data_IF_910250294021
#
_entry.id   IF_910250294021
#
_cell.length_a   1.000
_cell.length_b   1.000
_cell.length_c   1.000
_cell.angle_alpha   90.00
_cell.angle_beta   90.00
_cell.angle_gamma   90.00
#
_symmetry.space_group_name_H-M   'P 1'
#
loop_
_entity.id
_entity.type
_entity.pdbx_description
1 polymer ?
#
# COMPACT_ATOMS: atom_id res chain seq x y z
N UNK A 1 17.28 -13.11 1.59
CA UNK A 1 17.48 -11.81 0.19
C UNK A 1 16.11 -11.76 -0.56
N UNK A 2 15.74 -10.60 -0.42
CA UNK A 2 14.27 -10.95 -1.78
C UNK A 2 14.86 -10.06 -2.64
N UNK A 3 15.89 -10.50 -3.60
CA UNK A 3 16.17 -10.38 -4.77
C UNK A 3 16.00 -11.99 -5.61
N UNK A 4 14.50 -12.35 -6.61
CA UNK A 4 14.79 -13.80 -6.88
C UNK A 4 15.24 -13.34 -8.61
N UNK A 5 15.45 -12.73 -9.20
CA UNK A 5 16.12 -12.77 -10.64
C UNK A 5 17.68 -11.69 -11.05
N UNK A 6 18.51 -12.67 -10.46
CA UNK A 6 19.91 -11.95 -10.61
C UNK A 6 20.18 -11.45 -12.17
N UNK A 7 20.83 -10.50 -11.91
CA UNK A 7 21.22 -9.52 -13.37
C UNK A 7 22.54 -9.54 -13.80
N UNK A 8 23.05 -10.12 -14.52
CA UNK A 8 24.28 -10.10 -14.91
C UNK A 8 25.37 -8.81 -15.42
N UNK A 9 26.16 -8.51 -14.83
CA UNK A 9 26.91 -7.01 -15.13
C UNK A 9 26.46 -6.34 -16.42
N UNK A 10 27.08 -7.41 -17.40
CA UNK A 10 27.03 -7.11 -18.84
C UNK A 10 25.72 -6.49 -19.41
N UNK A 11 24.55 -7.68 -19.27
CA UNK A 11 23.16 -7.36 -19.75
C UNK A 11 22.67 -5.65 -18.60
N UNK A 12 22.78 -5.80 -17.27
CA UNK A 12 22.47 -4.46 -16.82
C UNK A 12 23.12 -3.04 -17.26
N UNK A 13 24.62 -3.58 -17.72
CA UNK A 13 25.22 -2.11 -18.64
C UNK A 13 24.89 -2.18 -19.49
N UNK A 14 24.07 -2.77 -20.61
CA UNK A 14 23.76 -2.82 -22.06
C UNK A 14 22.26 -1.72 -21.56
N UNK A 15 21.50 -2.63 -20.65
CA UNK A 15 20.16 -1.70 -20.17
C UNK A 15 20.12 -0.51 -19.76
N UNK A 16 21.25 0.18 -19.13
CA UNK A 16 21.16 1.04 -18.65
C UNK A 16 21.93 2.82 -19.36
N UNK A 17 22.46 2.01 -20.48
CA UNK A 17 22.91 2.51 -21.94
C UNK A 17 21.91 3.16 -22.45
N UNK A 18 20.71 2.92 -22.38
CA UNK A 18 19.67 4.00 -23.16
C UNK A 18 19.25 4.83 -22.64
N UNK A 19 19.58 4.70 -20.92
CA UNK A 19 18.71 6.01 -20.03
C UNK A 19 19.91 7.11 -19.78
N UNK A 20 20.15 8.33 -19.49
CA UNK A 20 20.28 9.27 -19.41
C UNK A 20 20.77 9.35 -17.75
N UNK A 21 21.36 8.38 -17.05
CA UNK A 21 21.25 8.67 -15.64
C UNK A 21 22.83 8.68 -14.96
N UNK A 22 23.60 8.58 -16.23
CA UNK A 22 25.41 8.70 -15.90
C UNK A 22 25.91 7.02 -15.80
N UNK A 23 27.46 7.23 -15.50
CA UNK A 23 27.79 5.45 -15.45
C UNK A 23 27.60 5.18 -14.23
N UNK A 24 27.14 3.57 -14.04
CA UNK A 24 26.95 2.91 -13.15
C UNK A 24 28.66 2.63 -12.38
N UNK A 25 28.38 2.76 -11.32
CA UNK A 25 29.28 2.82 -9.77
C UNK A 25 28.96 1.77 -9.48
N UNK A 26 27.79 1.56 -8.68
CA UNK A 26 27.70 0.21 -7.72
C UNK A 26 26.12 -0.38 -8.27
N UNK A 27 26.00 -1.29 -7.72
CA UNK A 27 24.07 -1.84 -7.91
C UNK A 27 24.64 -2.94 -6.64
N UNK A 28 23.38 -2.74 -5.96
CA UNK A 28 23.19 -3.30 -4.69
C UNK A 28 21.50 -4.14 -4.40
N UNK A 29 21.29 -5.09 -4.52
CA UNK A 29 20.05 -5.78 -3.68
C UNK A 29 19.47 -5.50 -2.90
N UNK A 30 18.43 -5.12 -3.19
CA UNK A 30 17.70 -4.90 -1.82
C UNK A 30 16.91 -5.87 -1.38
N UNK A 31 17.31 -5.99 0.13
CA UNK A 31 16.65 -7.60 0.70
C UNK A 31 15.29 -6.85 1.13
N UNK A 32 14.51 -5.96 1.11
CA UNK A 32 13.12 -5.58 1.58
C UNK A 32 12.12 -5.88 0.30
N UNK A 33 11.24 -6.07 0.60
CA UNK A 33 9.90 -5.93 -0.29
C UNK A 33 9.89 -7.99 -0.17
N UNK A 34 8.69 -8.41 -1.05
CA UNK A 34 8.20 -9.77 -1.04
C UNK A 34 7.65 -9.60 -2.41
N UNK A 35 7.66 -9.23 -3.29
CA UNK A 35 6.99 -9.35 -4.72
C UNK A 35 7.84 -9.35 -6.06
N UNK A 36 8.65 -8.15 -5.84
CA UNK A 36 9.39 -7.48 -7.29
C UNK A 36 11.17 -8.09 -6.53
N UNK A 37 11.63 -7.75 -7.86
CA UNK A 37 13.23 -7.99 -7.36
C UNK A 37 14.18 -6.22 -7.35
N UNK A 38 14.18 -5.83 -6.20
CA UNK A 38 14.75 -4.08 -6.35
C UNK A 38 16.34 -4.35 -5.86
N UNK A 39 16.99 -3.20 -6.92
CA UNK A 39 18.21 -3.11 -6.84
C UNK A 39 18.35 -1.80 -6.64
N UNK A 40 19.20 -1.01 -5.99
CA UNK A 40 19.50 0.29 -5.71
C UNK A 40 20.73 0.17 -6.65
N UNK A 41 20.76 1.07 -7.56
CA UNK A 41 21.83 1.63 -8.44
C UNK A 41 22.22 3.21 -8.21
N UNK A 42 23.83 2.96 -7.90
CA UNK A 42 24.29 4.71 -7.31
C UNK A 42 25.08 4.34 -8.67
N UNK A 43 25.05 5.94 -9.06
CA UNK A 43 25.76 6.02 -10.54
C UNK A 43 26.54 7.40 -10.21
N UNK A 44 27.32 7.67 -11.29
CA UNK A 44 28.37 9.06 -10.62
C UNK A 44 27.69 10.24 -10.51
N UNK A 45 25.95 10.46 -11.10
CA UNK A 45 25.51 11.31 -11.42
C UNK A 45 24.32 11.83 -9.53
N UNK A 46 23.70 10.21 -9.56
CA UNK A 46 22.15 10.24 -8.61
C UNK A 46 22.46 8.35 -8.35
N UNK A 47 21.33 8.20 -7.76
CA UNK A 47 20.95 7.46 -6.72
C UNK A 47 19.50 6.53 -7.41
N UNK A 48 19.22 5.63 -7.88
CA UNK A 48 17.74 4.68 -8.49
C UNK A 48 17.53 3.52 -7.94
N UNK A 49 16.39 3.57 -8.33
CA UNK A 49 15.68 1.95 -8.11
C UNK A 49 15.33 1.60 -9.51
N UNK A 50 16.11 -0.02 -9.77
CA UNK A 50 15.84 -0.60 -10.71
C UNK A 50 14.47 -1.42 -9.89
N UNK A 51 13.32 -1.72 -10.01
CA UNK A 51 11.88 -2.71 -10.17
C UNK A 51 12.48 -3.73 -11.43
N UNK A 52 12.34 -5.32 -10.45
CA UNK A 52 12.34 -6.34 -12.00
C UNK A 52 10.92 -6.56 -11.35
N UNK A 53 9.96 -6.70 -12.43
CA UNK A 53 8.54 -7.29 -11.67
C UNK A 53 8.52 -8.71 -11.80
N UNK A 54 8.19 -9.37 -10.73
CA UNK A 54 7.87 -11.23 -10.57
C UNK A 54 6.82 -11.12 -11.43
N UNK A 55 5.89 -12.18 -10.38
CA UNK A 55 4.69 -12.91 -10.75
C UNK A 55 3.20 -12.07 -10.13
N UNK A 56 3.34 -11.49 -9.25
CA UNK A 56 2.01 -10.69 -8.77
C UNK A 56 1.61 -9.63 -9.43
N UNK A 57 2.08 -8.97 -10.18
CA UNK A 57 1.69 -7.58 -10.45
C UNK A 57 1.30 -7.89 -11.92
N UNK A 58 0.11 -7.85 -12.67
CA UNK A 58 0.22 -7.68 -13.73
C UNK A 58 0.46 -6.88 -14.51
N UNK A 59 1.51 -7.49 -15.94
CA UNK A 59 1.93 -6.34 -16.76
C UNK A 59 0.99 -5.77 -17.00
N UNK A 60 -0.38 -5.77 -17.27
CA UNK A 60 -1.56 -4.74 -17.64
C UNK A 60 -2.25 -3.68 -17.04
N UNK A 61 -1.68 -3.94 -15.27
CA UNK A 61 -1.58 -2.72 -14.77
C UNK A 61 -0.21 -1.97 -14.72
N UNK A 62 0.87 -2.25 -15.12
CA UNK A 62 1.87 -1.37 -15.13
C UNK A 62 1.86 0.26 -15.49
N UNK A 63 0.98 0.17 -16.25
CA UNK A 63 1.01 1.58 -17.14
C UNK A 63 -0.01 2.54 -16.33
N UNK A 64 -0.80 1.78 -15.66
CA UNK A 64 -1.38 2.59 -14.63
C UNK A 64 -0.91 2.84 -13.35
N UNK A 65 0.19 2.31 -12.53
CA UNK A 65 1.24 2.71 -11.65
C UNK A 65 2.07 4.03 -11.95
N UNK A 66 2.88 3.36 -13.12
CA UNK A 66 4.07 4.54 -13.67
C UNK A 66 3.33 6.09 -13.50
N UNK A 67 1.61 6.07 -14.67
CA UNK A 67 1.48 6.98 -14.67
C UNK A 67 1.07 7.88 -13.76
N UNK A 68 0.45 7.27 -12.99
CA UNK A 68 0.21 7.76 -11.27
C UNK A 68 1.04 8.49 -10.49
N UNK A 69 2.48 7.61 -10.77
CA UNK A 69 3.72 8.02 -10.05
C UNK A 69 4.44 9.15 -10.45
N UNK A 70 4.33 9.21 -12.07
CA UNK A 70 4.39 10.57 -13.14
C UNK A 70 3.53 11.56 -12.27
N UNK A 71 2.49 11.45 -12.76
CA UNK A 71 1.23 12.37 -12.53
C UNK A 71 1.31 12.91 -10.86
N UNK A 72 1.38 12.16 -10.10
CA UNK A 72 1.44 12.48 -8.59
C UNK A 72 3.14 13.46 -8.16
N UNK A 73 4.05 13.12 -8.73
CA UNK A 73 5.28 13.63 -8.50
C UNK A 73 5.58 15.23 -9.53
N UNK A 74 4.90 15.53 -10.22
CA UNK A 74 4.79 16.69 -11.18
C UNK A 74 3.75 17.51 -10.64
N UNK A 75 3.04 16.87 -9.47
CA UNK A 75 2.45 17.93 -8.53
C UNK A 75 3.08 18.02 -7.09
N UNK A 76 3.77 17.92 -7.14
CA UNK A 76 4.62 18.14 -5.73
C UNK A 76 4.60 16.28 -4.47
N UNK A 77 3.89 15.46 -5.31
CA UNK A 77 3.90 14.65 -3.89
C UNK A 77 5.21 13.52 -3.84
N UNK A 78 6.00 14.01 -2.77
CA UNK A 78 7.37 12.90 -2.67
C UNK A 78 6.89 11.27 -3.09
N UNK A 79 6.99 10.86 -3.78
CA UNK A 79 6.68 9.77 -4.48
C UNK A 79 7.80 9.46 -5.69
N UNK A 80 8.22 8.15 -5.74
CA UNK A 80 8.87 7.65 -7.15
C UNK A 80 8.72 7.95 -8.55
N UNK A 81 9.58 8.81 -9.24
CA UNK A 81 9.32 8.67 -10.37
C UNK A 81 10.08 8.17 -11.52
N UNK A 82 9.16 7.61 -12.19
CA UNK A 82 9.87 6.77 -13.39
C UNK A 82 10.44 7.51 -14.14
N UNK A 83 11.92 6.94 -14.38
CA UNK A 83 12.85 7.64 -15.36
C UNK A 83 12.47 7.05 -17.12
N UNK A 84 12.17 7.59 -17.90
CA UNK A 84 12.44 7.36 -19.32
C UNK A 84 13.66 7.06 -19.62
N UNK A 85 14.26 6.06 -20.84
CA UNK A 85 15.12 5.93 -21.90
C UNK A 85 15.26 6.88 -22.50
N UNK A 86 16.06 7.48 -23.62
CA UNK A 86 16.59 8.50 -24.53
C UNK A 86 15.13 8.36 -25.29
N UNK A 87 14.29 7.23 -25.92
CA UNK A 87 13.37 7.17 -26.64
C UNK A 87 12.20 7.64 -26.12
N UNK A 88 11.86 8.06 -24.46
CA UNK A 88 10.99 8.24 -23.82
C UNK A 88 9.90 7.14 -23.14
N UNK A 89 10.52 5.75 -23.74
CA UNK A 89 10.08 4.32 -22.90
C UNK A 89 10.16 4.70 -21.52
N UNK A 90 9.05 4.66 -21.01
CA UNK A 90 9.24 4.03 -19.14
C UNK A 90 9.26 2.34 -18.27
N UNK A 91 8.00 1.67 -19.17
CA UNK A 91 8.32 0.57 -18.68
C UNK A 91 8.80 -0.72 -19.90
N UNK A 92 9.90 -1.11 -19.58
CA UNK A 92 11.41 -1.94 -20.26
C UNK A 92 11.20 -3.43 -20.14
N UNK A 93 12.04 -3.98 -20.89
CA UNK A 93 12.25 -5.53 -20.24
C UNK A 93 14.11 -5.91 -20.26
N UNK A 94 14.20 -6.61 -18.95
CA UNK A 94 15.35 -6.79 -18.51
C UNK A 94 15.30 -8.49 -18.26
N UNK A 95 15.56 -8.96 -18.48
CA UNK A 95 16.18 -10.64 -18.28
C UNK A 95 15.01 -11.50 -18.35
N UNK A 96 14.12 -11.07 -19.05
CA UNK A 96 12.59 -11.44 -19.59
C UNK A 96 11.83 -11.30 -18.30
N UNK A 97 11.90 -10.49 -17.79
CA UNK A 97 10.82 -9.56 -16.83
C UNK A 97 10.65 -8.05 -17.12
N UNK A 98 9.55 -7.35 -17.07
CA UNK A 98 9.03 -5.92 -16.83
C UNK A 98 10.13 -5.59 -15.93
N UNK A 99 10.52 -3.90 -16.54
CA UNK A 99 11.68 -3.54 -16.00
C UNK A 99 11.28 -1.90 -15.79
N UNK A 100 11.46 -1.19 -14.70
CA UNK A 100 11.36 -0.08 -14.61
C UNK A 100 12.53 1.03 -13.83
N UNK A 101 12.86 1.81 -14.16
CA UNK A 101 13.51 2.81 -13.22
C UNK A 101 12.85 4.25 -12.18
N UNK A 102 13.36 4.24 -11.16
CA UNK A 102 12.33 5.11 -10.59
C UNK A 102 13.70 5.93 -9.64
N UNK A 103 13.71 7.54 -9.33
CA UNK A 103 13.66 8.26 -8.78
C UNK A 103 14.30 7.62 -7.28
N UNK A 104 15.53 7.52 -6.65
CA UNK A 104 15.85 7.10 -5.18
C UNK A 104 15.58 8.21 -4.41
N UNK A 105 14.41 7.97 -3.73
CA UNK A 105 13.75 8.48 -1.87
C UNK A 105 14.37 8.70 -0.59
N UNK A 106 14.73 9.91 -0.18
CA UNK A 106 15.71 9.82 0.37
C UNK A 106 14.60 9.52 2.40
N UNK A 107 14.94 8.57 2.78
CA UNK A 107 13.81 8.91 4.48
C UNK A 107 14.37 7.47 4.92
N UNK A 108 13.20 7.33 5.75
CA UNK A 108 13.60 5.90 6.40
C UNK A 108 11.89 5.97 7.18
N UNK A 109 11.62 4.89 6.92
CA UNK A 109 10.05 4.75 7.88
C UNK A 109 10.73 3.94 9.37
N UNK A 110 9.41 4.82 10.12
CA UNK A 110 9.30 4.61 11.40
C UNK A 110 8.92 3.43 12.28
N UNK A 111 9.81 3.37 13.37
CA UNK A 111 10.35 2.14 13.79
C UNK A 111 9.42 2.05 14.95
N UNK A 112 9.10 3.05 15.25
CA UNK A 112 8.24 3.22 16.30
C UNK A 112 7.32 4.30 15.59
N UNK A 113 6.28 4.17 15.69
CA UNK A 113 4.98 5.56 15.55
C UNK A 113 4.42 6.17 16.56
N UNK A 114 4.52 7.61 16.48
CA UNK A 114 4.52 8.43 17.63
C UNK A 114 3.08 9.26 16.69
N UNK A 115 2.32 9.83 17.33
CA UNK A 115 1.27 10.80 16.78
C UNK A 115 1.53 11.89 15.81
N UNK A 116 2.83 11.90 16.02
CA UNK A 116 3.54 13.47 14.76
C UNK A 116 3.66 12.70 13.63
N UNK A 117 3.58 11.46 13.63
CA UNK A 117 3.76 10.87 12.41
C UNK A 117 2.31 10.36 12.03
N UNK A 118 1.23 10.44 12.63
CA UNK A 118 -0.16 10.22 12.42
C UNK A 118 -0.04 11.25 11.68
N UNK A 119 0.19 12.74 12.41
CA UNK A 119 -0.42 13.69 11.73
C UNK A 119 0.23 14.37 10.07
N UNK A 120 1.80 13.89 10.25
CA UNK A 120 2.30 13.88 8.95
C UNK A 120 2.10 13.18 8.09
N UNK A 121 0.95 11.56 8.43
CA UNK A 121 0.40 10.54 7.33
C UNK A 121 -0.46 11.57 7.08
N UNK A 122 -1.48 12.30 8.23
CA UNK A 122 -2.73 12.46 7.78
C UNK A 122 -2.66 13.75 6.61
N UNK A 123 -1.34 14.63 7.04
CA UNK A 123 -1.37 15.86 5.78
C UNK A 123 -0.85 15.12 4.41
N UNK A 124 -0.19 14.14 4.20
CA UNK A 124 0.45 13.81 3.01
C UNK A 124 -0.86 13.07 2.56
N UNK A 125 -1.48 12.10 2.91
CA UNK A 125 -2.63 11.01 2.52
C UNK A 125 -3.89 12.06 1.87
N UNK A 126 -4.44 13.47 2.09
CA UNK A 126 -4.72 14.61 1.84
C UNK A 126 -4.52 15.10 0.65
N UNK A 127 -3.30 15.20 1.26
CA UNK A 127 -2.85 15.62 -0.27
C UNK A 127 -2.31 14.70 -2.08
N UNK A 128 -2.26 13.97 -1.16
CA UNK A 128 -2.27 12.56 -2.18
C UNK A 128 -3.05 12.55 -3.09
N UNK A 129 -4.54 12.44 -2.53
CA UNK A 129 -5.90 12.32 -2.50
C UNK A 129 -6.46 13.76 -3.54
N UNK A 130 -5.87 14.69 -2.64
CA UNK A 130 -6.35 15.50 -3.70
C UNK A 130 -5.38 15.70 -5.12
N UNK A 131 -4.15 15.60 -4.68
CA UNK A 131 -3.54 15.88 -6.12
C UNK A 131 -3.84 14.46 -7.14
N UNK A 132 -4.62 13.70 -6.79
CA UNK A 132 -5.04 12.09 -7.66
C UNK A 132 -6.28 12.60 -8.35
N UNK A 133 -6.93 13.77 -7.89
CA UNK A 133 -8.27 13.91 -8.35
C UNK A 133 -8.50 13.96 -9.84
N UNK A 134 -7.52 14.24 -10.33
CA UNK A 134 -7.65 14.65 -12.31
C UNK A 134 -6.96 13.55 -12.61
N UNK A 135 -6.53 12.65 -12.09
CA UNK A 135 -5.80 11.56 -12.19
C UNK A 135 -6.82 10.53 -13.68
N UNK A 136 -6.82 10.60 -14.75
CA UNK A 136 -7.39 10.05 -16.01
C UNK A 136 -7.29 8.22 -15.61
N UNK A 137 -6.58 7.44 -15.12
CA UNK A 137 -6.05 6.04 -14.96
C UNK A 137 -7.55 5.73 -14.01
N UNK A 138 -7.69 4.61 -14.77
CA UNK A 138 -8.80 3.64 -14.02
C UNK A 138 -8.78 2.38 -13.52
N UNK A 139 -8.45 1.68 -12.66
CA UNK A 139 -8.25 0.62 -11.90
C UNK A 139 -9.08 0.17 -11.01
N UNK A 140 -9.85 -0.82 -11.04
CA UNK A 140 -10.99 -1.08 -10.04
C UNK A 140 -10.17 -1.89 -8.64
N UNK A 141 -10.60 -1.29 -7.59
CA UNK A 141 -10.02 -2.04 -6.09
C UNK A 141 -10.66 -3.67 -6.46
N UNK A 142 -10.13 -5.25 -6.46
CA UNK A 142 -9.87 -6.07 -6.25
C UNK A 142 -9.82 -6.65 -5.34
N UNK A 143 -9.33 -6.01 -4.11
CA UNK A 143 -9.45 -6.01 -2.65
C UNK A 143 -10.36 -4.87 -2.02
N UNK A 144 -11.19 -4.95 -2.51
CA UNK A 144 -12.90 -4.44 -1.63
C UNK A 144 -14.00 -5.21 -1.63
N UNK A 145 -15.00 -5.23 -1.31
CA UNK A 145 -15.66 -5.61 -1.29
C UNK A 145 -16.56 -6.50 -2.11
N UNK A 146 -16.42 -6.74 -3.04
CA UNK A 146 -16.27 -7.08 -4.41
C UNK A 146 -15.35 -8.73 -4.31
N UNK A 147 -14.26 -8.65 -4.01
CA UNK A 147 -13.20 -9.03 -3.91
C UNK A 147 -13.02 -10.41 -2.94
N UNK A 148 -13.68 -9.61 -1.68
CA UNK A 148 -13.37 -10.37 -0.62
C UNK A 148 -14.45 -11.86 -0.55
N UNK A 149 -15.25 -12.23 -0.96
CA UNK A 149 -15.99 -13.91 -1.24
C UNK A 149 -15.34 -14.66 -1.60
N UNK A 150 -14.52 -13.82 -3.02
CA UNK A 150 -13.69 -14.74 -3.99
C UNK A 150 -12.42 -15.20 -3.26
N UNK A 151 -11.58 -14.31 -2.77
CA UNK A 151 -10.53 -14.05 -1.99
C UNK A 151 -10.68 -15.02 -0.84
N UNK A 152 -11.68 -14.82 0.16
CA UNK A 152 -11.78 -16.26 0.88
C UNK A 152 -12.16 -17.63 0.74
N UNK A 153 -12.94 -18.18 -0.77
CA UNK A 153 -13.04 -19.34 -0.94
C UNK A 153 -12.02 -19.61 -1.30
N UNK A 154 -10.78 -19.30 -1.42
CA UNK A 154 -9.84 -19.98 -1.68
C UNK A 154 -9.18 -20.59 -0.13
N UNK A 155 -9.43 -19.91 0.87
CA UNK A 155 -8.62 -20.06 2.19
C UNK A 155 -9.97 -20.86 3.14
N UNK A 156 -11.03 -20.90 2.79
CA UNK A 156 -11.60 -21.52 3.79
C UNK A 156 -12.19 -22.46 4.12
N UNK A 157 -12.04 -23.31 3.67
CA UNK A 157 -11.88 -25.00 3.84
C UNK A 157 -10.50 -25.22 5.07
N UNK A 158 -9.61 -24.42 4.78
CA UNK A 158 -8.45 -24.62 5.75
C UNK A 158 -8.46 -23.82 7.19
N UNK A 159 -9.33 -22.54 6.92
CA UNK A 159 -9.29 -21.62 8.46
C UNK A 159 -9.67 -21.91 9.51
N UNK A 160 -9.95 -23.09 9.59
CA UNK A 160 -10.18 -23.96 10.98
C UNK A 160 -8.73 -23.96 11.60
N UNK A 161 -7.74 -24.10 10.58
CA UNK A 161 -6.16 -24.56 10.79
C UNK A 161 -5.73 -23.61 11.63
N UNK A 162 -5.98 -21.90 11.33
CA UNK A 162 -5.83 -21.31 12.24
C UNK A 162 -5.75 -20.79 13.48
N UNK A 163 -7.81 -21.16 13.06
CA UNK A 163 -8.23 -20.81 14.47
C UNK A 163 -9.93 -21.86 14.37
N UNK A 164 -10.18 -22.33 15.59
CA UNK A 164 -11.18 -22.91 15.66
C UNK A 164 -12.42 -21.71 15.01
N UNK A 165 -13.70 -22.41 14.34
CA UNK A 165 -14.37 -21.06 14.24
C UNK A 165 -14.55 -19.87 12.89
N UNK A 166 -13.10 -19.62 12.98
CA UNK A 166 -12.59 -18.67 12.00
C UNK A 166 -13.33 -18.39 10.87
N UNK A 167 -13.65 -19.70 9.72
CA UNK A 167 -14.23 -19.75 8.43
C UNK A 167 -15.77 -19.39 8.69
N UNK A 168 -16.29 -19.40 9.72
CA UNK A 168 -17.81 -18.97 10.25
C UNK A 168 -17.79 -17.27 10.36
N UNK A 169 -16.56 -16.92 11.14
CA UNK A 169 -16.91 -15.70 11.64
C UNK A 169 -16.21 -14.94 10.59
N UNK A 170 -15.41 -15.06 9.37
CA UNK A 170 -15.41 -14.44 8.44
C UNK A 170 -16.20 -14.37 7.65
N UNK A 171 -17.33 -15.88 7.52
CA UNK A 171 -18.04 -15.35 6.23
C UNK A 171 -19.16 -14.24 6.93
N UNK A 172 -20.00 -14.67 7.96
CA UNK A 172 -20.50 -13.98 8.94
C UNK A 172 -20.40 -12.29 8.45
N UNK A 173 -19.55 -11.92 8.60
CA UNK A 173 -18.57 -10.36 8.45
C UNK A 173 -18.70 -10.18 7.02
N UNK A 174 -18.22 -10.80 6.08
CA UNK A 174 -18.52 -10.44 5.21
C UNK A 174 -19.90 -10.15 4.49
N UNK A 175 -20.90 -11.14 4.60
CA UNK A 175 -22.15 -10.89 4.51
C UNK A 175 -22.63 -9.74 5.34
N UNK A 176 -22.34 -9.35 6.48
CA UNK A 176 -22.45 -7.97 7.73
C UNK A 176 -22.25 -7.11 6.49
N UNK A 177 -20.85 -7.15 5.76
CA UNK A 177 -20.29 -6.18 5.12
C UNK A 177 -21.02 -6.05 3.26
N UNK A 178 -21.24 -7.13 3.16
CA UNK A 178 -21.98 -7.02 1.79
C UNK A 178 -23.79 -6.06 1.56
N UNK A 179 -24.25 -6.27 2.98
CA UNK A 179 -25.80 -5.91 3.35
C UNK A 179 -25.50 -4.50 3.10
N UNK A 180 -24.64 -3.64 4.34
CA UNK A 180 -24.53 -2.44 4.36
C UNK A 180 -23.07 -1.72 3.56
N UNK A 181 -22.20 -1.99 2.81
CA UNK A 181 -21.11 -1.58 2.02
C UNK A 181 -21.58 -0.07 1.11
N UNK A 182 -20.74 0.85 1.36
CA UNK A 182 -21.79 2.25 0.95
C UNK A 182 -21.58 2.15 -0.84
N UNK A 183 -22.37 3.04 -1.25
CA UNK A 183 -22.23 3.05 -2.08
C UNK A 183 -21.80 4.43 -3.32
N UNK A 184 -22.45 5.44 -2.65
CA UNK A 184 -22.04 6.97 -2.86
C UNK A 184 -21.17 7.62 -1.87
N UNK A 185 -20.03 7.35 -1.66
CA UNK A 185 -18.99 8.22 -1.12
C UNK A 185 -18.11 9.02 -2.29
N UNK A 186 -17.57 9.79 -1.90
CA UNK A 186 -16.36 10.90 -2.71
C UNK A 186 -15.51 9.53 -2.69
N UNK A 187 -15.10 9.37 -4.09
CA UNK A 187 -14.12 8.23 -4.45
C UNK A 187 -12.92 8.97 -5.56
N UNK A 188 -12.03 8.41 -5.90
CA UNK A 188 -10.71 8.76 -6.43
C UNK A 188 -9.43 7.90 -6.98
N UNK A 189 -8.57 8.25 -7.22
CA UNK A 189 -7.70 7.45 -6.54
C UNK A 189 -6.92 7.38 -5.34
N UNK A 190 -6.74 5.99 -4.97
CA UNK A 190 -6.46 5.60 -3.44
C UNK A 190 -4.91 4.98 -3.52
N UNK A 191 -4.14 5.40 -2.24
CA UNK A 191 -2.62 4.54 -2.44
C UNK A 191 -3.73 2.75 -2.34
N UNK A 192 -4.22 2.79 -0.95
CA UNK A 192 -4.54 1.40 -0.85
C UNK A 192 -3.69 0.45 0.09
N UNK A 193 -2.61 0.65 0.53
CA UNK A 193 -1.47 0.17 1.15
C UNK A 193 -0.74 1.12 1.95
N UNK A 194 -0.81 2.40 2.83
CA UNK A 194 -0.23 2.93 2.94
C UNK A 194 0.21 2.08 4.99
N UNK A 195 0.90 1.45 4.47
CA UNK A 195 1.37 0.84 5.98
C UNK A 195 2.83 1.81 6.33
N UNK A 196 2.94 1.50 7.73
CA UNK A 196 4.46 2.24 8.20
C UNK A 196 5.38 2.05 7.31
N UNK A 197 5.61 1.10 6.41
CA UNK A 197 7.34 0.52 6.02
C UNK A 197 7.07 1.19 4.43
N UNK A 198 5.80 1.83 4.26
CA UNK A 198 5.53 2.20 2.83
C UNK A 198 5.30 3.92 2.80
N UNK A 199 5.61 4.74 3.98
CA UNK A 199 6.41 5.98 4.47
C UNK A 199 7.15 6.13 4.97
N UNK A 200 8.20 7.02 4.09
CA UNK A 200 9.61 7.53 4.50
C UNK A 200 9.68 9.10 5.08
N UNK A 201 10.25 9.42 6.53
CA UNK A 201 10.03 9.84 6.99
C UNK A 201 12.10 10.72 7.12
N UNK A 202 11.73 12.00 6.87
CA UNK A 202 13.06 13.04 6.95
C UNK A 202 12.82 13.94 7.63
N UNK A 203 13.57 14.69 9.00
CA UNK A 203 13.32 15.73 9.61
C UNK A 203 11.78 16.36 10.13
N UNK A 204 11.41 14.43 10.06
CA UNK A 204 9.82 14.70 10.89
C UNK A 204 9.14 14.60 10.19
N UNK A 205 9.21 15.10 8.80
CA UNK A 205 8.29 15.33 7.73
C UNK A 205 7.91 13.58 6.85
N UNK A 206 6.88 13.85 6.20
CA UNK A 206 6.81 12.50 4.99
C UNK A 206 7.60 13.22 3.95
N UNK A 207 8.92 12.42 4.08
CA UNK A 207 9.66 12.77 2.66
C UNK A 207 9.65 11.54 1.22
N UNK A 208 8.67 10.68 1.55
CA UNK A 208 8.16 9.54 0.65
C UNK A 208 7.15 8.54 1.01
N UNK A 209 6.03 8.42 -0.50
CA UNK A 209 5.62 7.58 -0.17
C UNK A 209 5.92 6.42 -1.34
N UNK A 210 5.70 4.94 -1.16
CA UNK A 210 6.09 4.05 -1.93
C UNK A 210 5.37 3.28 -1.59
N UNK A 211 5.64 2.17 -2.94
CA UNK A 211 4.78 0.45 -3.20
C UNK A 211 3.31 1.21 -3.63
N UNK A 212 3.26 1.54 -5.07
CA UNK A 212 1.86 1.88 -5.32
C UNK A 212 1.61 0.76 -5.86
N UNK A 213 1.61 -0.09 -5.75
CA UNK A 213 1.19 -1.61 -6.97
C UNK A 213 -0.15 -1.78 -6.48
N UNK A 214 -0.77 -1.67 -5.38
CA UNK A 214 -2.44 -1.34 -4.94
C UNK A 214 -2.85 -0.65 -5.04
N UNK A 215 -2.38 0.89 -5.29
CA UNK A 215 -3.13 1.80 -5.77
C UNK A 215 -4.50 1.49 -6.94
N UNK A 216 -5.49 2.43 -6.82
CA UNK A 216 -6.52 1.88 -7.39
C UNK A 216 -7.85 3.05 -7.10
N UNK A 217 -8.52 2.84 -7.91
CA UNK A 217 -9.83 3.98 -7.61
C UNK A 217 -10.68 3.28 -7.07
N UNK A 218 -11.57 4.03 -5.43
CA UNK A 218 -11.71 4.16 -4.50
C UNK A 218 -12.38 5.03 -3.54
N UNK A 219 -13.16 4.67 -2.61
CA UNK A 219 -13.10 5.75 -1.56
C UNK A 219 -12.32 6.33 -1.05
N UNK A 220 -12.36 7.59 -0.97
CA UNK A 220 -10.85 8.13 -0.45
C UNK A 220 -10.82 7.64 1.12
N UNK A 221 -12.43 7.73 2.48
CA UNK A 221 -12.54 7.58 3.48
C UNK A 221 -12.04 5.36 3.79
N UNK A 222 -12.20 4.83 2.14
CA UNK A 222 -11.53 3.89 2.59
C UNK A 222 -9.91 3.44 2.64
N UNK A 223 -9.19 4.51 2.31
CA UNK A 223 -7.85 4.84 2.32
C UNK A 223 -7.64 5.31 3.99
N UNK A 224 -8.41 5.75 4.15
CA UNK A 224 -7.77 6.38 5.45
C UNK A 224 -8.38 5.38 6.38
N UNK A 225 -9.36 4.62 6.13
CA UNK A 225 -9.75 3.12 7.27
C UNK A 225 -8.21 2.58 6.72
N UNK A 226 -7.75 2.38 6.11
CA UNK A 226 -6.29 1.38 6.02
C UNK A 226 -5.15 2.16 6.88
N UNK A 227 -5.29 3.37 6.51
CA UNK A 227 -4.01 4.01 7.67
C UNK A 227 -4.62 3.51 9.07
N UNK A 228 -5.95 3.73 9.93
CA UNK A 228 -6.80 3.91 10.83
C UNK A 228 -5.67 2.37 11.54
N UNK A 229 -6.03 1.65 10.35
CA UNK A 229 -5.70 -0.10 10.84
C UNK A 229 -4.32 -0.23 11.19
N UNK A 230 -3.40 0.59 10.32
CA UNK A 230 -1.94 0.28 10.06
C UNK A 230 -1.32 1.13 11.30
N UNK A 231 -1.52 2.20 11.63
CA UNK A 231 -0.76 2.88 12.23
C UNK A 231 -1.11 3.36 13.85
N UNK A 232 -2.39 2.96 13.83
CA UNK A 232 -3.24 3.46 15.29
C UNK A 232 -3.83 2.62 15.99
N UNK A 233 -3.19 1.13 15.50
CA UNK A 233 -3.10 0.24 16.89
C UNK A 233 -1.62 0.24 17.23
N UNK A 234 -1.31 -0.53 18.60
CA UNK A 234 -0.38 -0.30 19.43
C UNK A 234 0.23 -2.41 19.64
N UNK A 235 1.42 -2.79 19.60
CA UNK A 235 1.96 -3.96 19.53
C UNK A 235 0.78 -4.92 20.45
N UNK A 236 -0.05 -4.68 21.57
CA UNK A 236 -0.69 -5.63 22.09
C UNK A 236 -1.66 -5.43 21.87
N UNK A 237 -2.32 -4.70 20.51
CA UNK A 237 -2.95 -4.87 19.92
C UNK A 237 -4.63 -3.67 20.43
N UNK A 238 -3.67 -2.84 21.19
CA UNK A 238 -5.01 -1.56 21.35
C UNK A 238 -5.01 -0.62 20.69
N UNK A 239 -5.90 0.07 20.49
CA UNK A 239 -6.16 1.36 19.73
C UNK A 239 -6.03 2.66 20.32
N UNK A 240 -5.03 3.42 19.56
CA UNK A 240 -4.43 4.46 20.16
C UNK A 240 -5.13 5.58 19.79
N UNK A 241 -6.05 6.13 20.32
CA UNK A 241 -6.90 7.34 19.80
C UNK A 241 -6.55 8.46 19.61
N UNK A 242 -5.45 8.40 20.36
CA UNK A 242 -4.30 10.17 20.19
C UNK A 242 -3.80 10.03 18.62
N UNK A 243 -3.21 8.73 18.52
CA UNK A 243 -3.05 8.79 17.11
C UNK A 243 -3.68 8.95 15.72
N UNK A 244 -4.94 7.90 16.14
CA UNK A 244 -5.87 8.44 15.10
C UNK A 244 -6.36 9.75 15.39
N UNK A 245 -6.61 10.66 16.14
CA UNK A 245 -7.38 12.04 16.33
C UNK A 245 -5.89 13.18 15.31
N UNK A 246 -4.57 12.79 15.75
CA UNK A 246 -3.61 13.11 15.14
C UNK A 246 -3.97 12.90 13.48
N UNK A 247 -4.08 11.67 12.94
CA UNK A 247 -3.95 11.60 11.85
C UNK A 247 -5.21 12.15 11.01
N UNK A 248 -6.34 11.73 11.51
CA UNK A 248 -7.86 12.30 11.18
C UNK A 248 -7.81 13.79 11.12
N UNK A 249 -7.34 14.74 12.07
CA UNK A 249 -7.89 16.07 12.25
C UNK A 249 -6.20 16.62 11.25
N UNK A 250 -5.24 16.48 10.92
CA UNK A 250 -3.98 16.78 10.20
C UNK A 250 -4.73 16.79 8.99
N UNK A 251 -5.73 15.51 8.42
CA UNK A 251 -6.67 15.49 6.97
C UNK A 251 -7.25 15.67 6.32
N UNK A 252 -8.63 16.11 7.86
CA UNK A 252 -9.66 17.15 7.60
C UNK A 252 -9.11 18.58 7.47
N UNK A 253 -7.97 19.09 7.78
CA UNK A 253 -7.91 20.17 7.69
C UNK A 253 -7.20 20.45 6.49
N UNK A 254 -7.29 19.59 5.53
CA UNK A 254 -6.89 19.85 3.99
C UNK A 254 -7.96 19.77 3.30
N UNK A 255 -8.24 18.19 3.49
CA UNK A 255 -9.24 17.97 2.69
C UNK A 255 -10.60 17.33 4.17
N UNK A 256 -11.66 18.36 4.09
CA UNK A 256 -12.85 18.16 5.03
C UNK A 256 -13.89 17.10 4.50
N UNK A 257 -14.33 15.64 5.70
CA UNK A 257 -15.02 14.80 5.87
C UNK A 257 -16.55 15.55 5.28
N UNK A 258 -17.23 14.29 4.36
CA UNK A 258 -18.18 14.62 4.08
C UNK A 258 -19.06 13.78 4.73
N UNK A 259 -20.29 14.09 5.94
CA UNK A 259 -20.92 13.72 6.85
C UNK A 259 -21.77 12.07 6.32
N UNK A 260 -21.07 11.68 5.16
CA UNK A 260 -21.58 10.14 5.03
C UNK A 260 -20.08 9.73 5.14
N UNK A 261 -18.98 10.05 4.66
CA UNK A 261 -17.79 9.74 5.03
C UNK A 261 -17.38 8.97 6.59
N UNK A 262 -18.15 9.76 7.38
CA UNK A 262 -17.66 9.99 8.86
C UNK A 262 -18.86 8.88 9.26
N UNK A 263 -19.81 8.90 8.86
CA UNK A 263 -20.66 7.78 9.26
C UNK A 263 -20.42 6.58 8.66
N UNK A 264 -19.58 6.22 7.51
CA UNK A 264 -19.17 4.65 6.81
C UNK A 264 -17.53 4.47 7.73
N UNK A 265 -17.30 5.33 8.06
CA UNK A 265 -16.03 5.44 8.61
C UNK A 265 -15.59 3.86 9.51
N UNK A 266 -16.56 3.73 10.19
CA UNK A 266 -16.05 2.39 10.97
C UNK A 266 -16.79 1.28 10.18
N UNK A 267 -17.26 1.54 9.38
CA UNK A 267 -17.93 0.18 8.64
C UNK A 267 -16.54 0.01 7.49
N UNK A 268 -16.15 1.10 7.00
CA UNK A 268 -14.74 0.64 6.20
C UNK A 268 -13.74 0.54 6.86
N UNK A 269 -13.21 0.65 8.20
CA UNK A 269 -12.28 0.19 8.98
C UNK A 269 -12.64 -1.29 9.40
N UNK A 270 -13.90 -1.90 9.59
CA UNK A 270 -14.19 -3.27 9.48
C UNK A 270 -13.64 -3.98 7.74
N UNK A 271 -14.10 -3.36 6.81
CA UNK A 271 -13.77 -3.65 5.61
C UNK A 271 -12.18 -4.04 5.19
N UNK A 272 -11.48 -2.83 5.68
CA UNK A 272 -10.48 -2.85 5.50
C UNK A 272 -9.40 -4.02 6.16
N UNK A 273 -10.23 -3.97 7.73
CA UNK A 273 -9.71 -5.09 8.80
C UNK A 273 -9.46 -6.43 7.72
N UNK A 274 -11.01 -6.83 7.06
CA UNK A 274 -11.42 -8.05 6.75
C UNK A 274 -10.15 -8.36 5.25
N UNK A 275 -10.12 -7.21 4.81
CA UNK A 275 -9.17 -7.59 3.20
C UNK A 275 -8.31 -8.15 4.02
N UNK A 276 -7.31 -7.31 4.81
CA UNK A 276 -5.69 -7.73 5.11
C UNK A 276 -6.23 -8.94 6.12
N UNK A 277 -6.77 -9.14 6.85
CA UNK A 277 -7.37 -10.35 7.20
C UNK A 277 -7.54 -11.86 6.13
N UNK A 278 -8.18 -11.00 4.63
CA UNK A 278 -8.21 -12.64 3.91
C UNK A 278 -6.73 -12.68 3.04
N UNK A 279 -6.05 -11.60 3.25
CA UNK A 279 -4.43 -11.36 2.30
C UNK A 279 -3.80 -12.46 3.08
N UNK A 280 -3.55 -11.99 4.58
CA UNK A 280 -2.51 -12.67 5.53
C UNK A 280 -3.13 -14.17 5.41
N UNK A 281 -4.42 -14.36 5.57
CA UNK A 281 -5.12 -15.73 5.86
C UNK A 281 -4.32 -16.64 4.73
N UNK A 282 -4.58 -16.10 3.25
CA UNK A 282 -4.16 -16.80 2.20
C UNK A 282 -2.64 -17.15 1.93
N UNK A 283 -2.06 -15.86 2.03
CA UNK A 283 -0.34 -16.06 2.54
C UNK A 283 0.21 -17.46 3.47
N UNK A 284 -0.28 -17.16 4.72
CA UNK A 284 -0.13 -17.88 5.38
C UNK A 284 -0.66 -19.67 5.04
N UNK A 285 -1.99 -19.71 4.64
CA UNK A 285 -1.96 -21.53 4.21
C UNK A 285 -1.25 -21.74 3.07
N UNK A 286 -0.98 -20.50 2.51
CA UNK A 286 -0.68 -21.22 0.67
C UNK A 286 1.23 -20.93 0.53
N UNK A 287 1.69 -20.66 2.17
CA UNK A 287 3.55 -20.51 1.96
C UNK A 287 3.93 -21.86 1.33
N UNK A 288 4.70 -21.28 0.44
CA UNK A 288 5.75 -22.45 -0.43
C UNK A 288 6.71 -23.01 0.77
N UNK A 289 7.58 -24.11 0.71
CA UNK A 289 8.29 -24.65 1.91
C UNK A 289 9.84 -23.83 1.23
N UNK A 290 9.69 -23.16 0.22
CA UNK A 290 10.60 -22.29 -0.16
C UNK A 290 10.89 -20.80 -0.56
N UNK A 291 9.83 -20.15 0.44
CA UNK A 291 9.53 -18.95 0.70
C UNK A 291 10.35 -18.31 1.66
N UNK A 292 11.29 -16.90 0.92
CA UNK A 292 12.18 -16.22 1.66
C UNK A 292 11.60 -15.63 2.63
N UNK A 293 9.97 -15.41 2.57
CA UNK A 293 9.89 -14.64 3.87
C UNK A 293 8.59 -15.42 4.76
N UNK A 294 8.51 -15.07 5.88
CA UNK A 294 7.49 -15.68 6.75
C UNK A 294 6.51 -14.85 6.94
N UNK A 295 4.79 -15.83 6.54
CA UNK A 295 3.85 -14.68 6.48
C UNK A 295 3.35 -13.71 6.97
N UNK A 296 2.65 -13.14 7.22
CA UNK A 296 2.11 -12.07 8.68
C UNK A 296 1.48 -13.01 9.17
N UNK A 297 0.79 -12.83 10.51
CA UNK A 297 0.12 -13.65 11.60
C UNK A 297 -1.60 -12.59 11.03
N UNK A 298 -2.35 -13.67 10.32
CA UNK A 298 -3.90 -13.37 9.77
C UNK A 298 -4.57 -12.68 11.49
N UNK A 299 -3.94 -13.54 12.59
CA UNK A 299 -4.67 -13.00 13.62
C UNK A 299 -4.92 -11.50 14.31
N UNK A 300 -3.90 -10.61 14.25
CA UNK A 300 -3.61 -9.75 14.33
C UNK A 300 -4.74 -9.00 13.65
N UNK A 301 -4.96 -9.00 12.27
CA UNK A 301 -6.51 -8.55 11.78
C UNK A 301 -7.55 -8.80 12.33
N UNK A 302 -7.43 -9.81 12.60
CA UNK A 302 -8.94 -10.16 12.94
C UNK A 302 -9.28 -9.83 14.60
N UNK A 303 -8.19 -9.33 15.57
CA UNK A 303 -8.17 -8.36 16.74
C UNK A 303 -8.94 -6.90 16.52
N UNK A 304 -8.26 -6.77 15.08
CA UNK A 304 -8.57 -5.60 14.61
C UNK A 304 -9.98 -5.23 14.01
N UNK A 305 -10.66 -6.32 13.21
CA UNK A 305 -11.98 -6.64 12.65
C UNK A 305 -12.80 -6.58 13.95
N UNK A 306 -12.54 -7.30 15.37
CA UNK A 306 -13.14 -7.00 16.12
C UNK A 306 -13.45 -5.85 16.80
N UNK A 307 -12.15 -5.42 17.65
CA UNK A 307 -12.24 -3.92 18.17
C UNK A 307 -13.40 -3.13 17.03
N UNK A 308 -13.48 -3.16 15.29
CA UNK A 308 -14.41 -2.24 14.84
C UNK A 308 -15.64 -2.66 14.81
N UNK A 309 -15.81 -4.23 15.30
CA UNK A 309 -17.20 -4.06 15.39
C UNK A 309 -18.12 -3.54 16.71
N UNK A 310 -17.26 -3.14 17.86
CA UNK A 310 -17.79 -2.68 18.57
C UNK A 310 -17.87 -1.00 18.82
N UNK A 311 -17.04 -0.50 17.29
CA UNK A 311 -17.07 1.34 17.54
C UNK A 311 -18.54 1.64 16.87
N UNK A 312 -19.15 2.39 17.75
CA UNK A 312 -20.48 2.58 17.47
C UNK A 312 -20.67 3.74 16.11
N UNK A 313 -19.16 5.20 16.18
CA UNK A 313 -19.19 6.28 15.11
C UNK A 313 -17.54 6.58 15.56
N UNK A 314 -17.58 7.58 14.20
CA UNK A 314 -16.15 7.99 14.42
C UNK A 314 -16.07 8.87 15.54
N UNK A 315 -16.78 9.51 16.09
CA UNK A 315 -16.14 10.08 17.57
C UNK A 315 -15.28 8.91 18.39
N UNK A 316 -15.71 7.79 18.40
CA UNK A 316 -14.64 7.25 19.03
C UNK A 316 -12.94 7.03 18.70
N UNK A 317 -13.12 7.44 17.54
CA UNK A 317 -11.90 7.43 16.48
C UNK A 317 -10.94 8.95 16.94
N UNK A 318 -11.71 9.27 17.32
CA UNK A 318 -11.23 10.74 18.58
C UNK A 318 -11.93 12.03 17.72
N UNK A 319 -12.69 11.80 16.48
CA UNK A 319 -13.00 13.35 15.78
C UNK A 319 -14.28 13.30 17.05
N UNK A 320 -14.50 14.62 17.04
CA UNK A 320 -15.24 15.42 17.33
C UNK A 320 -16.19 16.03 16.62
#
# INVERSE_FOLDING_TARGET
MAVYTDIADAELRAFLADYDIGELVSVIGIAEGVENSNYLLITDRDRHILTLYEKRVARDDLPFFLGLMHHLSTRGIACPTPLATRDGTTLCELVGRAAVIVSFLDGVWPRRIWPEHCQALGQALARFHMAGQDYDGQRANDLSIAGFRPLFEHSRSRASEVSPGLADEINGEITALEADWPSDLPQGVIHADLFPDNVFFADGAVSGLIDFYFSCNDFFAYDIAICLNAWCFEVDGDFNVTKARHLLRAYRSLRPFLPAELTALPLLCRGAAMRFLLTRLHDWLHISENALVSPKDPMEFLRILRFHRSVAGSGEYGLD
#
